data_IF_094393260998
#
_entry.id   IF_094393260998
#
_cell.length_a   1.000
_cell.length_b   1.000
_cell.length_c   1.000
_cell.angle_alpha   90.00
_cell.angle_beta   90.00
_cell.angle_gamma   90.00
#
_symmetry.space_group_name_H-M   'P 1'
#
loop_
_entity.id
_entity.type
_entity.pdbx_description
1 polymer ?
#
# COMPACT_ATOMS: atom_id res chain seq x y z
N UNK A 1 -12.45 5.26 4.87
CA UNK A 1 -11.76 5.58 3.64
C UNK A 1 -12.20 4.31 2.81
N UNK A 2 -13.21 4.02 2.01
CA UNK A 2 -13.29 2.34 1.40
C UNK A 2 -11.81 2.09 0.40
N UNK A 3 -11.82 0.53 0.57
CA UNK A 3 -10.68 0.28 -0.11
C UNK A 3 -10.76 -0.77 0.01
N UNK A 4 -12.18 -1.14 -1.13
CA UNK A 4 -12.70 -2.45 -1.47
C UNK A 4 -11.93 -3.14 -2.64
N UNK A 5 -11.56 -4.48 -2.80
CA UNK A 5 -10.59 -5.50 -3.14
C UNK A 5 -8.69 -5.01 -3.39
N UNK A 6 -8.68 -4.67 -2.18
CA UNK A 6 -7.37 -4.31 -1.78
C UNK A 6 -6.75 -4.49 -0.88
N UNK A 7 -7.28 -5.87 0.16
CA UNK A 7 -7.70 -7.36 -0.86
C UNK A 7 -9.07 -7.90 -0.57
N UNK A 8 -9.51 -7.92 0.43
CA UNK A 8 -11.26 -8.09 0.62
C UNK A 8 -11.88 -7.34 0.34
N UNK A 9 -12.90 -8.11 -0.04
CA UNK A 9 -14.37 -7.47 -1.07
C UNK A 9 -14.77 -5.97 0.33
N UNK A 10 -15.29 -6.39 1.59
CA UNK A 10 -15.30 -5.36 2.30
C UNK A 10 -14.46 -4.91 2.90
N UNK A 11 -13.17 -4.18 2.62
CA UNK A 11 -11.95 -3.43 2.96
C UNK A 11 -12.14 -1.92 3.51
N UNK A 12 -11.79 -1.26 3.98
CA UNK A 12 -11.65 0.06 5.24
C UNK A 12 -10.50 0.33 5.16
N UNK A 13 -10.05 1.70 5.07
CA UNK A 13 -8.86 2.23 5.68
C UNK A 13 -9.26 3.33 6.47
N UNK A 14 -8.37 3.64 7.47
CA UNK A 14 -8.64 5.06 8.34
C UNK A 14 -7.76 6.44 7.84
N UNK A 15 -7.88 7.38 8.15
CA UNK A 15 -7.22 8.59 7.85
C UNK A 15 -7.64 9.27 8.90
N UNK A 16 -6.32 10.04 9.34
CA UNK A 16 -6.64 10.82 10.96
C UNK A 16 -6.16 12.24 9.98
N UNK A 17 -6.95 13.17 9.76
CA UNK A 17 -6.25 14.45 8.80
C UNK A 17 -5.73 15.30 10.16
N UNK A 18 -5.64 15.44 11.17
CA UNK A 18 -4.64 15.63 12.97
C UNK A 18 -3.27 15.59 12.48
N UNK A 19 -3.31 14.17 12.69
CA UNK A 19 -1.89 13.35 12.58
C UNK A 19 -1.20 13.59 11.15
N UNK A 20 -1.99 13.59 10.23
CA UNK A 20 -2.23 13.13 9.05
C UNK A 20 -1.62 11.60 8.46
N UNK A 21 -1.69 10.47 9.52
CA UNK A 21 -1.44 9.39 9.39
C UNK A 21 -2.93 8.43 8.52
N UNK A 22 -2.49 7.86 7.80
CA UNK A 22 -3.02 7.06 6.89
C UNK A 22 -3.04 5.54 7.17
N UNK A 23 -4.10 5.01 8.04
CA UNK A 23 -3.95 3.58 8.30
C UNK A 23 -4.50 2.40 7.23
N UNK A 24 -3.35 2.02 6.69
CA UNK A 24 -4.00 0.98 5.30
C UNK A 24 -3.99 -0.08 4.91
N UNK A 25 -4.76 -0.98 6.46
CA UNK A 25 -4.59 -1.95 6.29
C UNK A 25 -3.76 -3.05 5.83
N UNK A 26 -4.35 -4.35 4.79
CA UNK A 26 -3.24 -4.80 3.90
C UNK A 26 -2.53 -3.90 2.76
N UNK A 27 -3.10 -2.89 2.73
CA UNK A 27 -2.28 -1.96 1.38
C UNK A 27 -0.68 -1.20 1.99
N UNK A 28 0.31 -1.59 1.30
CA UNK A 28 1.79 -1.68 2.07
C UNK A 28 2.28 -2.43 3.09
N UNK A 29 1.58 -4.11 2.75
CA UNK A 29 1.68 -4.61 3.49
C UNK A 29 3.54 -5.57 2.85
N UNK A 30 4.37 -5.58 3.51
CA UNK A 30 5.94 -6.60 3.28
C UNK A 30 5.87 -7.64 4.05
N UNK A 31 6.63 -8.80 3.13
CA UNK A 31 6.56 -9.86 3.86
C UNK A 31 8.18 -10.22 3.87
N UNK A 32 8.76 -10.22 5.21
CA UNK A 32 9.97 -9.65 5.19
C UNK A 32 10.98 -11.27 5.55
N UNK A 33 11.96 -11.49 4.99
CA UNK A 33 12.74 -12.56 5.54
C UNK A 33 13.03 -12.85 7.01
N UNK A 34 13.03 -13.83 7.82
CA UNK A 34 13.36 -13.95 9.37
C UNK A 34 14.56 -13.69 9.65
N UNK A 35 14.19 -12.21 10.63
CA UNK A 35 15.31 -11.71 11.53
C UNK A 35 15.77 -10.76 10.17
N UNK A 36 14.74 -9.88 9.22
CA UNK A 36 14.98 -9.04 8.71
C UNK A 36 13.97 -7.51 8.86
N UNK A 37 13.74 -7.76 9.78
CA UNK A 37 12.16 -6.91 9.71
C UNK A 37 12.80 -5.58 10.16
N UNK A 38 11.96 -3.87 10.18
CA UNK A 38 12.50 -3.06 10.63
C UNK A 38 10.96 -2.09 10.62
N UNK A 39 10.79 -1.54 11.75
CA UNK A 39 9.88 -0.76 11.98
C UNK A 39 9.56 0.61 11.16
N UNK A 40 10.57 1.71 10.47
CA UNK A 40 10.15 2.15 9.59
C UNK A 40 11.04 1.87 7.80
N UNK A 41 10.33 2.18 6.76
CA UNK A 41 11.39 2.10 5.79
C UNK A 41 11.81 3.51 5.47
N UNK A 42 13.41 2.73 5.33
CA UNK A 42 14.40 3.57 5.06
C UNK A 42 14.92 3.21 3.30
N UNK A 43 15.13 2.18 2.96
CA UNK A 43 15.13 2.42 1.37
C UNK A 43 13.79 1.61 0.65
N UNK A 44 13.27 2.42 0.22
CA UNK A 44 12.24 2.05 -0.66
C UNK A 44 12.23 0.76 -1.50
N UNK A 45 13.28 0.81 -2.27
CA UNK A 45 13.96 0.22 -3.43
C UNK A 45 14.05 -1.34 -2.98
N UNK A 46 14.71 -1.44 -1.84
CA UNK A 46 14.87 -3.07 -1.25
C UNK A 46 13.76 -2.92 -0.74
N UNK A 47 12.46 -2.17 0.05
CA UNK A 47 11.74 -2.09 0.78
C UNK A 47 10.52 -2.96 -0.41
N UNK A 48 10.42 -2.34 -1.58
CA UNK A 48 9.72 -2.90 -2.39
C UNK A 48 9.54 -3.99 -3.19
N UNK A 49 10.77 -4.82 -2.88
CA UNK A 49 10.81 -6.37 -3.24
C UNK A 49 9.80 -7.63 -2.26
N UNK A 50 10.01 -6.94 -0.99
CA UNK A 50 9.16 -7.54 0.43
C UNK A 50 7.51 -7.48 0.32
N UNK A 51 6.95 -6.39 -0.40
CA UNK A 51 5.65 -6.30 -1.25
C UNK A 51 5.02 -6.68 -2.11
N UNK A 52 6.17 -6.32 -3.58
CA UNK A 52 5.27 -6.60 -4.72
C UNK A 52 4.68 -7.96 -4.46
N UNK A 53 5.31 -9.07 -4.18
CA UNK A 53 4.35 -10.57 -4.60
C UNK A 53 3.07 -10.31 -4.04
N UNK A 54 3.01 -9.81 -2.59
CA UNK A 54 1.64 -9.57 -2.09
C UNK A 54 0.85 -8.56 -2.64
N UNK A 55 1.45 -7.63 -3.36
CA UNK A 55 0.20 -6.73 -4.20
C UNK A 55 -0.45 -7.21 -5.56
N UNK A 56 0.61 -7.54 -6.13
CA UNK A 56 0.46 -8.18 -7.37
C UNK A 56 -0.20 -9.47 -7.02
N UNK A 57 -0.48 -10.37 -6.35
CA UNK A 57 -1.03 -11.48 -6.28
C UNK A 57 -2.42 -10.98 -5.46
N UNK A 58 -2.50 -10.39 -4.42
CA UNK A 58 -3.68 -9.86 -3.45
C UNK A 58 -4.70 -9.22 -3.47
N UNK A 59 -4.34 -7.98 -4.34
CA UNK A 59 -4.79 -7.50 -4.86
C UNK A 59 -5.67 -7.75 -6.15
N UNK A 60 -7.09 -7.31 -5.73
CA UNK A 60 -7.79 -8.51 -6.68
C UNK A 60 -7.94 -7.79 -8.39
N UNK A 61 -8.12 -6.43 -8.57
CA UNK A 61 -7.48 -5.82 -10.20
C UNK A 61 -6.70 -4.20 -10.00
N UNK A 62 -6.08 -3.65 -11.43
CA UNK A 62 -5.57 -2.68 -11.45
C UNK A 62 -6.88 -1.89 -11.19
N UNK A 63 -7.76 -1.41 -11.37
CA UNK A 63 -9.03 -0.83 -11.28
C UNK A 63 -9.40 -0.68 -9.87
N UNK A 64 -9.03 -1.47 -8.99
CA UNK A 64 -9.05 -1.05 -7.46
C UNK A 64 -8.11 -0.16 -7.15
N UNK A 65 -6.75 -0.02 -7.50
CA UNK A 65 -5.94 0.63 -7.56
C UNK A 65 -6.37 1.84 -7.40
N UNK A 66 -6.88 2.45 -9.23
CA UNK A 66 -7.03 3.23 -9.42
C UNK A 66 -7.98 3.96 -9.19
N UNK A 67 -9.41 3.67 -8.82
CA UNK A 67 -10.35 3.70 -7.41
C UNK A 67 -9.85 4.51 -6.42
N UNK A 68 -8.91 4.00 -5.68
CA UNK A 68 -8.37 3.99 -4.36
C UNK A 68 -7.16 5.37 -4.54
N UNK A 69 -6.66 5.12 -5.39
CA UNK A 69 -5.56 6.65 -5.69
C UNK A 69 -6.22 7.78 -5.93
N UNK A 70 -7.60 7.58 -6.44
CA UNK A 70 -8.68 9.18 -6.70
C UNK A 70 -8.96 9.06 -5.55
N UNK A 71 -9.59 8.65 -4.33
CA UNK A 71 -9.92 8.64 -3.20
C UNK A 71 -8.66 9.49 -2.45
N UNK A 72 -7.56 8.86 -2.17
CA UNK A 72 -6.55 9.80 -1.54
C UNK A 72 -6.32 11.00 -1.96
N UNK A 73 -6.50 11.09 -3.57
CA UNK A 73 -5.71 12.74 -4.21
C UNK A 73 -6.67 13.39 -3.33
N UNK A 74 -5.32 14.20 -3.27
CA UNK A 74 -5.91 15.73 -1.85
C UNK A 74 -5.76 15.63 -0.52
N UNK A 75 -5.48 14.68 0.09
CA UNK A 75 -5.05 14.18 1.34
C UNK A 75 -3.93 14.92 1.63
N UNK A 76 -3.17 15.22 3.08
CA UNK A 76 -2.22 15.29 3.54
C UNK A 76 -1.60 14.30 4.33
N UNK A 77 -0.86 13.53 3.79
CA UNK A 77 -0.35 12.10 4.42
C UNK A 77 0.98 12.47 4.92
N UNK A 78 0.91 12.17 6.10
CA UNK A 78 2.67 12.23 6.09
C UNK A 78 2.83 11.01 6.42
N UNK A 79 2.30 10.17 6.59
CA UNK A 79 2.74 8.37 7.41
C UNK A 79 1.47 7.71 6.94
N UNK A 80 1.69 6.60 6.15
CA UNK A 80 1.17 5.52 6.12
C UNK A 80 1.52 4.55 6.98
N UNK A 81 0.74 3.71 7.00
CA UNK A 81 0.65 2.50 8.36
C UNK A 81 0.08 1.74 7.78
N UNK A 82 0.84 0.84 7.77
CA UNK A 82 0.00 -0.74 6.94
C UNK A 82 0.04 -1.98 8.06
N UNK A 83 -0.94 -2.64 8.40
CA UNK A 83 -1.75 -3.49 9.50
C UNK A 83 -0.63 -5.04 9.42
N UNK A 84 0.42 -4.77 8.11
CA UNK A 84 1.85 -5.45 8.11
C UNK A 84 2.98 -5.00 7.29
N UNK A 85 4.16 -5.49 8.05
CA UNK A 85 5.23 -4.72 7.35
C UNK A 85 5.40 -3.72 7.87
N UNK A 86 5.98 -2.30 7.41
CA UNK A 86 6.77 -1.62 7.86
C UNK A 86 6.28 -0.26 7.42
N UNK A 87 6.68 0.78 8.16
CA UNK A 87 5.56 2.55 8.13
C UNK A 87 6.39 2.97 7.43
N UNK A 88 5.81 3.60 5.96
CA UNK A 88 6.02 4.83 5.55
C UNK A 88 5.86 6.37 6.49
N UNK A 89 6.84 6.52 6.25
CA UNK A 89 7.19 8.48 6.16
C UNK A 89 7.86 9.30 5.37
N UNK A 90 7.74 10.54 5.61
CA UNK A 90 8.00 11.66 4.56
C UNK A 90 8.55 11.33 2.86
N UNK A 91 9.26 11.21 2.46
CA UNK A 91 9.69 10.44 0.53
C UNK A 91 9.02 9.66 0.13
N UNK A 92 9.16 8.71 1.58
CA UNK A 92 8.75 7.06 1.62
C UNK A 92 7.48 6.81 1.06
N UNK A 93 6.33 8.14 1.42
CA UNK A 93 5.19 7.65 1.50
C UNK A 93 4.55 8.23 -0.10
N UNK A 94 5.09 8.89 -0.56
CA UNK A 94 5.31 9.40 -2.23
C UNK A 94 5.67 8.62 -3.34
N UNK A 95 6.98 7.68 -2.78
CA UNK A 95 7.25 6.67 -3.48
C UNK A 95 6.65 5.63 -3.23
N UNK A 96 5.68 5.11 -2.55
CA UNK A 96 4.86 3.78 -2.58
C UNK A 96 3.59 4.17 -3.36
N UNK A 97 2.96 5.08 -3.15
CA UNK A 97 2.00 5.60 -3.79
C UNK A 97 2.22 5.91 -5.37
N UNK A 98 3.42 6.38 -5.79
CA UNK A 98 3.64 5.92 -7.02
C UNK A 98 3.94 4.46 -7.99
N UNK A 99 4.81 4.06 -6.82
CA UNK A 99 5.28 2.39 -7.11
C UNK A 99 3.66 2.19 -6.94
N UNK A 100 2.58 1.69 -6.36
CA UNK A 100 1.59 1.20 -6.46
C UNK A 100 0.92 1.61 -7.77
N UNK A 101 0.48 2.86 -8.22
CA UNK A 101 0.30 3.63 -9.44
C UNK A 101 1.06 2.97 -10.45
N UNK A 102 2.38 2.71 -10.80
CA UNK A 102 3.17 1.84 -11.95
C UNK A 102 2.62 0.60 -12.03
N UNK A 103 1.95 0.07 -11.07
CA UNK A 103 2.07 -1.25 -11.25
C UNK A 103 0.71 -1.75 -12.04
N UNK A 104 1.05 -2.29 -13.48
CA UNK A 104 0.70 -2.55 -14.56
C UNK A 104 -0.94 -3.57 -14.60
N UNK A 105 -0.47 -4.73 -13.75
CA UNK A 105 -1.75 -6.12 -13.70
C UNK A 105 -1.33 -6.62 -12.30
N UNK A 106 -2.01 -6.49 -11.93
CA UNK A 106 -2.15 -7.25 -10.26
C UNK A 106 -3.71 -8.43 -10.04
N UNK A 107 -3.62 -9.22 -9.17
CA UNK A 107 -4.90 -10.15 -9.14
C UNK A 107 -4.87 -10.39 -10.31
N UNK A 108 -6.53 -10.43 -10.79
CA UNK A 108 -7.25 -11.42 -11.94
C UNK A 108 -6.73 -10.95 -13.25
N UNK A 109 -5.92 -9.52 -12.93
CA UNK A 109 -5.43 -9.04 -14.65
C UNK A 109 -4.04 -9.93 -14.83
N UNK A 110 -3.74 -10.59 -14.10
CA UNK A 110 -2.44 -11.64 -13.93
C UNK A 110 -2.91 -13.14 -14.83
N UNK A 111 -4.21 -13.38 -14.54
CA UNK A 111 -4.77 -14.48 -14.86
C UNK A 111 -5.25 -14.45 -17.16
N UNK A 112 -4.36 -14.79 -17.59
CA UNK A 112 -4.65 -14.65 -18.81
C UNK A 112 -6.05 -15.99 -19.16
#
# INVERSE_FOLDING_TARGET
MPAHFMHSPGNFHYYDPIARVYFSGDLGAAVFPEGKWYLFVEDFEEHKKFMEPFHRRYIATRRAIDVWLKRIKGLEIDVIAPQHGSIFQGENVKKFIDWLNSLDKVGIDLME
#
